data_IF_376233118811
#
_entry.id   IF_376233118811
#
_cell.length_a   1.000
_cell.length_b   1.000
_cell.length_c   1.000
_cell.angle_alpha   90.00
_cell.angle_beta   90.00
_cell.angle_gamma   90.00
#
_symmetry.space_group_name_H-M   'P 1'
#
loop_
_entity.id
_entity.type
_entity.pdbx_description
1 polymer ?
#
# COMPACT_ATOMS: atom_id res chain seq x y z
N UNK A 1 24.05 -8.28 10.59
CA UNK A 1 23.41 -7.57 11.99
C UNK A 1 24.05 -8.07 12.86
N UNK A 2 23.78 -6.86 14.07
CA UNK A 2 24.23 -6.77 15.61
C UNK A 2 22.90 -7.19 16.46
N UNK A 3 21.81 -7.78 15.65
CA UNK A 3 20.96 -8.25 16.58
C UNK A 3 20.65 -9.38 17.15
N UNK A 4 20.57 -9.71 18.03
CA UNK A 4 20.02 -10.83 18.75
C UNK A 4 18.63 -11.39 18.56
N UNK A 5 18.33 -12.26 17.76
CA UNK A 5 17.20 -12.73 17.28
C UNK A 5 16.49 -13.93 18.45
N UNK A 6 17.57 -14.54 19.18
CA UNK A 6 17.03 -15.58 19.71
C UNK A 6 17.12 -15.32 21.29
N UNK A 7 17.67 -14.28 21.91
CA UNK A 7 18.20 -14.10 23.21
C UNK A 7 19.15 -14.75 24.15
N UNK A 8 19.74 -15.15 23.06
CA UNK A 8 20.83 -15.96 23.86
C UNK A 8 22.46 -14.82 24.40
N UNK A 9 21.89 -13.76 23.87
CA UNK A 9 23.69 -12.91 24.34
C UNK A 9 24.43 -12.59 23.40
N UNK A 10 24.38 -13.09 22.07
CA UNK A 10 25.20 -12.60 21.20
C UNK A 10 24.15 -12.38 19.99
N UNK A 11 24.92 -11.51 19.16
CA UNK A 11 24.52 -11.01 17.74
C UNK A 11 24.26 -12.44 16.77
N UNK A 12 23.27 -12.12 16.24
CA UNK A 12 22.99 -13.11 14.94
C UNK A 12 23.79 -13.31 13.16
N UNK A 13 24.11 -13.99 12.76
CA UNK A 13 24.38 -14.29 11.60
C UNK A 13 22.77 -14.03 10.84
N UNK A 14 22.36 -12.81 10.01
CA UNK A 14 21.18 -12.51 9.04
C UNK A 14 21.95 -12.15 7.53
N UNK A 15 21.52 -12.88 6.72
CA UNK A 15 21.72 -12.55 5.23
C UNK A 15 20.12 -12.74 5.24
N UNK A 16 20.39 -11.75 3.60
CA UNK A 16 19.17 -11.75 2.72
C UNK A 16 19.89 -11.20 0.96
N UNK A 17 19.25 -12.09 0.09
CA UNK A 17 20.10 -11.86 -1.10
C UNK A 17 18.49 -12.64 -1.78
N UNK A 18 18.76 -12.33 -3.84
CA UNK A 18 18.04 -12.83 -4.24
C UNK A 18 18.57 -13.64 -5.41
N UNK A 19 18.52 -14.75 -5.91
CA UNK A 19 19.29 -15.33 -7.09
C UNK A 19 18.87 -14.66 -8.63
N UNK A 20 19.16 -14.58 -9.50
CA UNK A 20 18.75 -13.85 -10.38
C UNK A 20 18.67 -15.00 -11.95
N UNK A 21 17.71 -14.75 -12.74
CA UNK A 21 17.93 -15.67 -14.25
C UNK A 21 18.55 -14.67 -14.93
N UNK A 22 18.68 -15.65 -15.66
CA UNK A 22 19.38 -15.84 -17.22
C UNK A 22 18.84 -13.74 -18.09
N UNK A 23 17.96 -13.45 -17.44
CA UNK A 23 17.11 -11.75 -18.37
C UNK A 23 17.52 -10.73 -17.06
N UNK A 24 17.74 -10.83 -15.89
CA UNK A 24 18.16 -10.01 -14.83
C UNK A 24 16.92 -10.25 -14.29
N UNK A 25 15.93 -10.51 -14.17
CA UNK A 25 14.58 -10.68 -13.52
C UNK A 25 15.31 -11.70 -11.84
N UNK A 26 14.68 -11.14 -10.80
CA UNK A 26 15.09 -12.19 -9.38
C UNK A 26 13.96 -12.93 -9.42
N UNK A 27 14.63 -14.70 -8.93
CA UNK A 27 13.44 -15.39 -9.17
C UNK A 27 13.00 -16.07 -8.07
N UNK A 28 14.18 -16.26 -6.88
CA UNK A 28 14.51 -16.31 -6.00
C UNK A 28 15.09 -15.80 -4.54
N UNK A 29 14.36 -15.03 -3.81
CA UNK A 29 14.56 -13.96 -2.54
C UNK A 29 15.06 -15.67 -1.41
N UNK A 30 16.20 -15.30 -1.29
CA UNK A 30 17.11 -16.14 0.10
C UNK A 30 17.39 -15.71 1.03
N UNK A 31 16.68 -16.05 2.78
CA UNK A 31 17.28 -15.37 3.78
C UNK A 31 17.94 -16.49 4.31
N UNK A 32 19.41 -16.30 4.75
CA UNK A 32 20.09 -17.12 5.59
C UNK A 32 20.09 -16.67 7.30
N UNK A 33 18.99 -17.66 8.10
CA UNK A 33 20.03 -17.16 9.54
C UNK A 33 20.06 -18.26 10.26
N UNK A 34 21.48 -17.92 11.41
CA UNK A 34 22.45 -19.07 11.65
C UNK A 34 22.77 -20.09 10.49
N UNK A 35 23.28 -19.75 9.29
CA UNK A 35 23.67 -20.75 8.19
C UNK A 35 22.28 -21.71 8.14
N UNK A 36 21.01 -21.21 8.60
CA UNK A 36 19.96 -22.15 8.05
C UNK A 36 19.37 -21.42 6.67
N UNK A 37 18.86 -21.58 5.39
CA UNK A 37 18.60 -21.01 4.23
C UNK A 37 17.45 -21.45 4.10
N UNK A 38 16.50 -20.28 4.31
CA UNK A 38 15.08 -20.07 3.67
C UNK A 38 15.07 -19.85 2.27
N UNK A 39 14.43 -20.81 1.52
CA UNK A 39 14.12 -19.85 0.15
C UNK A 39 12.53 -19.65 -0.34
N UNK A 40 11.98 -18.42 -1.17
CA UNK A 40 10.80 -18.10 -1.83
C UNK A 40 11.07 -17.83 -3.05
N UNK A 41 10.38 -18.08 -4.16
CA UNK A 41 9.83 -18.12 -5.51
C UNK A 41 9.74 -16.26 -5.35
N UNK A 42 9.97 -15.56 -6.20
CA UNK A 42 9.82 -14.23 -6.40
C UNK A 42 9.86 -13.87 -7.41
N UNK A 43 9.23 -13.23 -8.32
CA UNK A 43 8.68 -12.58 -9.62
C UNK A 43 9.45 -10.76 -9.63
N UNK A 44 10.58 -10.16 -9.89
CA UNK A 44 10.94 -8.79 -9.15
C UNK A 44 12.42 -8.58 -9.95
N UNK A 45 12.49 -7.47 -10.13
CA UNK A 45 13.68 -6.30 -10.70
C UNK A 45 14.19 -5.81 -8.96
N UNK A 46 13.39 -5.83 -8.39
CA UNK A 46 14.67 -4.90 -6.65
C UNK A 46 13.83 -5.50 -5.90
N UNK A 47 14.96 -5.62 -4.54
CA UNK A 47 14.52 -6.46 -3.08
C UNK A 47 15.26 -4.79 -2.16
N UNK A 48 13.99 -4.68 -1.10
CA UNK A 48 14.68 -4.15 -0.01
C UNK A 48 14.06 -4.48 1.00
N UNK A 49 15.04 -5.47 2.03
CA UNK A 49 14.88 -5.63 3.47
C UNK A 49 14.54 -4.59 4.57
N UNK A 50 13.95 -5.18 5.18
CA UNK A 50 13.72 -4.41 6.75
C UNK A 50 13.61 -5.16 8.02
N UNK A 51 14.03 -4.95 9.25
CA UNK A 51 13.91 -5.90 10.52
C UNK A 51 13.42 -4.51 11.08
N UNK A 52 11.84 -5.11 11.20
CA UNK A 52 10.96 -4.68 12.59
C UNK A 52 11.21 -5.83 13.55
N UNK A 53 11.67 -4.88 14.95
CA UNK A 53 11.85 -5.16 16.38
C UNK A 53 10.39 -4.69 16.95
N UNK A 54 9.47 -5.71 17.64
CA UNK A 54 8.18 -4.96 17.94
C UNK A 54 8.19 -5.13 19.39
N UNK A 55 7.23 -4.14 20.08
CA UNK A 55 7.66 -4.15 21.42
C UNK A 55 7.38 -5.30 22.42
N UNK A 56 7.17 -6.12 22.17
CA UNK A 56 6.89 -7.32 23.24
C UNK A 56 8.22 -8.49 22.76
N UNK A 57 9.17 -7.71 21.87
CA UNK A 57 10.81 -8.39 21.73
C UNK A 57 11.05 -9.14 20.37
N UNK A 58 9.72 -9.08 19.75
CA UNK A 58 9.70 -9.97 18.86
C UNK A 58 10.54 -9.41 17.71
N UNK A 59 11.06 -9.92 16.60
CA UNK A 59 11.76 -9.97 15.02
C UNK A 59 11.23 -10.31 14.09
N UNK A 60 10.92 -9.81 13.38
CA UNK A 60 10.76 -9.79 11.69
C UNK A 60 11.40 -9.25 10.60
N UNK A 61 11.62 -9.73 9.83
CA UNK A 61 11.98 -9.42 8.44
C UNK A 61 11.36 -9.12 6.96
N UNK A 62 10.88 -7.91 6.93
CA UNK A 62 10.02 -7.77 5.79
C UNK A 62 10.86 -7.58 4.64
N UNK A 63 10.10 -8.07 3.15
CA UNK A 63 11.33 -7.53 1.63
C UNK A 63 10.11 -6.89 1.14
N UNK A 64 10.37 -6.05 0.97
CA UNK A 64 9.67 -5.30 -0.62
C UNK A 64 10.24 -5.54 -1.81
N UNK A 65 9.65 -6.63 -2.43
CA UNK A 65 10.44 -6.95 -4.19
C UNK A 65 9.09 -5.91 -4.83
N UNK A 66 9.95 -5.50 -5.47
CA UNK A 66 9.34 -4.35 -6.80
C UNK A 66 9.54 -4.76 -7.94
N UNK A 67 8.42 -5.02 -9.05
CA UNK A 67 8.21 -5.69 -9.99
C UNK A 67 7.75 -4.58 -10.86
N UNK A 68 7.51 -5.07 -12.68
CA UNK A 68 6.70 -3.95 -13.67
C UNK A 68 5.39 -2.97 -12.85
N UNK A 69 5.30 -1.75 -13.44
CA UNK A 69 4.10 -0.84 -13.27
C UNK A 69 4.22 -0.23 -12.10
N UNK A 70 5.37 -0.10 -11.52
CA UNK A 70 5.43 -0.04 -10.26
C UNK A 70 4.32 -0.72 -8.98
N UNK A 71 3.90 -2.34 -9.14
CA UNK A 71 3.75 -3.19 -8.41
C UNK A 71 4.73 -3.36 -7.15
N UNK A 72 4.32 -3.93 -6.43
CA UNK A 72 5.48 -4.46 -4.98
C UNK A 72 4.84 -5.57 -4.32
N UNK A 73 5.25 -6.22 -4.01
CA UNK A 73 5.45 -7.21 -2.63
C UNK A 73 6.11 -7.36 -1.41
N UNK A 74 5.38 -7.39 -0.36
CA UNK A 74 6.12 -7.25 0.59
C UNK A 74 5.93 -9.11 1.17
N UNK A 75 7.59 -9.33 1.35
CA UNK A 75 7.45 -10.83 1.52
C UNK A 75 7.61 -10.96 3.28
N UNK A 76 7.43 -11.62 4.31
CA UNK A 76 7.29 -11.60 5.67
C UNK A 76 7.84 -12.69 6.06
N UNK A 77 8.84 -12.52 6.77
CA UNK A 77 9.50 -14.05 7.71
C UNK A 77 9.54 -13.73 9.15
N UNK A 78 9.19 -14.70 9.69
CA UNK A 78 9.62 -14.71 11.05
C UNK A 78 11.14 -14.95 11.53
N UNK A 79 11.70 -14.39 12.08
CA UNK A 79 12.73 -13.91 13.16
C UNK A 79 13.43 -14.65 14.06
N UNK A 80 12.41 -15.31 15.02
CA UNK A 80 11.95 -15.55 16.23
C UNK A 80 12.56 -16.87 16.89
N UNK A 81 13.00 -17.69 15.67
CA UNK A 81 13.51 -18.80 16.06
C UNK A 81 14.91 -19.10 16.12
N UNK A 82 15.01 -20.39 15.29
CA UNK A 82 16.69 -20.96 14.98
C UNK A 82 17.12 -20.91 13.60
N UNK A 83 16.26 -20.12 12.76
CA UNK A 83 15.86 -20.00 10.97
C UNK A 83 14.79 -19.13 11.35
N UNK A 84 14.68 -18.22 9.59
CA UNK A 84 13.90 -17.98 9.11
C UNK A 84 12.62 -18.58 8.62
N UNK A 85 11.99 -18.02 8.90
CA UNK A 85 10.20 -18.83 8.54
C UNK A 85 9.56 -17.99 8.01
N UNK A 86 9.34 -18.24 6.49
CA UNK A 86 8.40 -17.60 5.89
C UNK A 86 6.83 -17.74 6.65
N UNK A 87 6.35 -16.47 6.83
CA UNK A 87 4.73 -15.98 6.91
C UNK A 87 3.95 -16.09 5.96
N UNK A 88 4.18 -15.18 5.45
CA UNK A 88 2.96 -15.07 4.25
C UNK A 88 3.35 -13.64 3.18
N UNK A 89 2.60 -13.10 2.13
CA UNK A 89 2.81 -11.88 1.57
C UNK A 89 1.87 -11.11 1.61
N UNK A 90 1.89 -9.83 1.23
CA UNK A 90 1.12 -8.81 0.87
C UNK A 90 1.11 -8.55 -0.43
N UNK A 91 0.51 -8.39 -1.29
CA UNK A 91 0.35 -7.89 -2.95
C UNK A 91 0.15 -6.58 -3.01
N UNK A 92 0.91 -5.56 -4.03
CA UNK A 92 0.66 -4.43 -4.45
C UNK A 92 0.50 -3.73 -3.08
N UNK A 93 1.44 -3.52 -2.55
CA UNK A 93 1.88 -2.85 -1.40
C UNK A 93 3.87 -2.85 -1.28
N UNK A 94 4.19 -1.73 -0.78
CA UNK A 94 5.68 -0.94 -0.51
C UNK A 94 5.57 -0.31 1.16
N UNK A 95 6.47 -0.33 1.89
CA UNK A 95 6.41 0.13 3.17
C UNK A 95 7.01 2.22 2.54
N UNK A 96 6.09 2.47 3.62
CA UNK A 96 5.95 4.08 3.53
C UNK A 96 6.49 4.89 4.73
N UNK A 97 7.79 5.69 5.19
CA UNK A 97 8.22 5.24 6.54
C UNK A 97 7.13 7.06 6.91
N UNK A 98 6.67 7.73 6.28
CA UNK A 98 5.53 8.66 6.70
C UNK A 98 4.51 9.18 5.72
N UNK A 99 3.41 9.53 6.22
CA UNK A 99 2.23 10.40 5.13
C UNK A 99 2.63 11.98 4.70
N UNK A 100 3.57 12.06 5.75
CA UNK A 100 3.36 13.71 6.13
C UNK A 100 4.82 14.64 5.30
N UNK A 101 5.62 14.65 4.74
CA UNK A 101 6.04 14.99 3.99
C UNK A 101 6.59 14.40 2.63
N UNK A 102 5.78 14.86 1.46
CA UNK A 102 6.07 14.40 0.47
C UNK A 102 7.19 14.60 -0.27
N UNK A 103 8.54 15.31 0.18
CA UNK A 103 8.99 15.88 0.16
C UNK A 103 10.92 14.72 0.61
N UNK A 104 10.13 13.61 1.05
CA UNK A 104 11.01 12.28 1.84
C UNK A 104 10.82 11.65 0.72
N UNK A 105 11.48 11.53 -0.61
CA UNK A 105 11.52 9.95 -1.14
C UNK A 105 12.91 9.73 -0.03
N UNK A 106 13.16 9.18 0.57
CA UNK A 106 14.49 8.52 1.39
C UNK A 106 14.92 7.35 0.29
N UNK A 107 15.67 8.02 -0.87
CA UNK A 107 16.72 6.93 -1.18
C UNK A 107 17.68 6.58 -0.32
N UNK A 108 17.63 5.19 0.33
CA UNK A 108 18.53 4.79 1.31
C UNK A 108 18.73 5.39 2.80
N UNK A 109 18.81 4.27 3.66
CA UNK A 109 18.90 4.60 5.13
C UNK A 109 18.56 4.72 5.97
N UNK A 110 17.31 5.17 6.54
CA UNK A 110 16.82 5.00 7.95
C UNK A 110 15.15 5.11 7.56
N UNK A 111 14.90 3.94 7.08
CA UNK A 111 13.27 3.67 7.15
C UNK A 111 13.39 3.50 8.95
N UNK A 112 12.79 4.38 9.79
CA UNK A 112 12.28 3.95 10.90
C UNK A 112 11.76 3.25 11.21
N UNK A 113 11.36 2.40 10.84
CA UNK A 113 9.83 1.24 10.98
C UNK A 113 9.22 1.49 12.33
N UNK A 114 8.37 2.37 13.01
CA UNK A 114 8.11 1.88 14.34
C UNK A 114 6.97 0.34 13.82
N UNK A 115 7.20 -0.46 14.16
CA UNK A 115 6.62 -1.58 13.95
C UNK A 115 4.91 -1.41 14.61
N UNK A 116 4.77 -0.57 15.38
CA UNK A 116 3.34 -0.71 15.85
C UNK A 116 2.80 0.50 15.43
N UNK A 117 3.09 1.63 14.69
CA UNK A 117 2.33 2.48 13.57
C UNK A 117 3.72 2.54 12.55
N UNK A 118 3.31 2.04 11.22
CA UNK A 118 3.76 2.19 10.07
C UNK A 118 2.80 2.28 8.91
N UNK A 119 3.17 2.58 7.63
CA UNK A 119 1.88 3.15 6.54
C UNK A 119 2.74 1.86 5.64
N UNK A 120 1.44 0.85 4.90
CA UNK A 120 2.08 0.52 3.51
C UNK A 120 0.90 1.41 2.38
N UNK A 121 1.72 2.00 1.22
CA UNK A 121 1.22 2.55 -0.27
C UNK A 121 0.87 1.55 -0.89
N UNK A 122 0.10 1.00 -1.40
CA UNK A 122 -0.29 0.56 -2.61
C UNK A 122 -1.08 1.69 -3.93
N UNK A 123 -0.45 0.78 -4.94
CA UNK A 123 -0.91 1.33 -6.06
C UNK A 123 -2.87 1.12 -6.37
N UNK A 124 -3.35 2.08 -6.60
CA UNK A 124 -4.85 2.08 -6.61
C UNK A 124 -5.37 2.18 -8.11
N UNK A 125 -6.83 1.62 -8.14
CA UNK A 125 -7.04 1.29 -10.18
C UNK A 125 -8.60 2.12 -9.48
N UNK A 126 -8.95 2.32 -8.83
CA UNK A 126 -10.53 2.90 -8.36
C UNK A 126 -10.73 4.40 -8.78
N UNK A 127 -11.40 4.70 -9.75
CA UNK A 127 -11.59 6.09 -10.97
C UNK A 127 -10.44 6.38 -11.30
N UNK A 128 -9.22 6.22 -10.90
CA UNK A 128 -8.22 6.17 -11.94
C UNK A 128 -6.65 5.64 -11.25
N UNK A 129 -5.50 5.83 -11.99
CA UNK A 129 -4.52 5.22 -11.02
C UNK A 129 -3.49 6.33 -10.18
N UNK A 130 -3.55 5.61 -9.67
CA UNK A 130 -2.77 6.70 -8.32
C UNK A 130 -2.37 5.58 -7.20
N UNK A 131 -1.15 6.47 -6.25
CA UNK A 131 -0.68 5.84 -5.18
C UNK A 131 -1.66 5.95 -3.55
N UNK A 132 -2.04 5.34 -2.76
CA UNK A 132 -2.79 5.79 -1.67
C UNK A 132 -1.91 5.31 -0.31
N UNK A 133 -2.05 5.29 0.48
CA UNK A 133 -1.66 5.20 1.94
C UNK A 133 -2.44 4.10 3.35
N UNK A 134 -2.00 3.54 3.51
CA UNK A 134 -2.67 2.60 4.87
C UNK A 134 -2.37 2.98 6.16
N UNK A 135 -2.08 3.30 7.38
CA UNK A 135 -1.47 2.80 8.45
C UNK A 135 -1.76 1.72 9.01
N UNK A 136 -0.80 0.38 9.42
CA UNK A 136 -0.87 -0.76 9.97
C UNK A 136 -0.09 -0.78 11.38
N UNK A 137 -0.18 -1.58 12.04
CA UNK A 137 0.95 -2.30 12.92
C UNK A 137 1.11 -4.17 12.47
N UNK A 138 2.39 -4.63 13.24
CA UNK A 138 2.39 -5.94 13.29
C UNK A 138 2.00 -6.71 14.00
N UNK A 139 1.29 -7.74 13.16
CA UNK A 139 0.20 -8.44 14.08
C UNK A 139 0.68 -9.53 14.97
N UNK A 140 0.21 -10.62 15.30
CA UNK A 140 1.14 -11.68 16.34
C UNK A 140 1.21 -12.47 15.56
N UNK A 141 1.23 -12.69 14.56
CA UNK A 141 1.57 -13.65 13.15
C UNK A 141 2.77 -12.96 12.84
N UNK A 142 3.22 -11.64 12.95
CA UNK A 142 4.40 -10.61 12.12
C UNK A 142 4.00 -9.99 10.86
N UNK A 143 2.73 -10.80 9.93
CA UNK A 143 2.31 -10.04 9.06
C UNK A 143 1.11 -8.41 9.64
N UNK A 144 1.45 -7.95 8.62
CA UNK A 144 0.28 -6.37 8.73
C UNK A 144 -0.56 -6.31 9.02
N UNK A 145 -1.40 -5.80 10.25
CA UNK A 145 -2.47 -5.44 10.22
C UNK A 145 -3.00 -3.96 9.99
N UNK A 146 -4.23 -3.30 9.48
CA UNK A 146 -4.45 -2.29 9.31
C UNK A 146 -5.09 -1.72 10.79
N UNK A 147 -5.23 -0.37 10.84
CA UNK A 147 -5.71 0.12 11.61
C UNK A 147 -6.96 1.04 11.31
N UNK A 148 -7.07 0.55 10.04
CA UNK A 148 -8.08 1.87 9.26
C UNK A 148 -8.31 1.28 8.26
N UNK A 149 -9.85 1.51 7.92
CA UNK A 149 -10.76 0.67 6.78
C UNK A 149 -10.11 1.55 5.18
N UNK A 150 -9.84 2.74 5.15
CA UNK A 150 -9.69 3.20 4.47
C UNK A 150 -8.18 3.58 4.06
N UNK A 151 -7.61 3.69 3.06
CA UNK A 151 -6.24 4.16 2.29
C UNK A 151 -6.61 5.67 1.77
N UNK A 152 -5.77 6.47 2.73
CA UNK A 152 -5.73 7.78 1.97
C UNK A 152 -4.68 8.15 1.07
N UNK A 153 -5.23 9.11 -0.08
CA UNK A 153 -4.80 8.87 -1.53
C UNK A 153 -3.38 10.26 -1.30
N UNK A 154 -1.99 9.96 -1.79
CA UNK A 154 -1.13 10.60 -1.83
C UNK A 154 -1.73 11.98 -2.32
N UNK A 155 -2.03 12.85 -2.37
CA UNK A 155 -1.80 13.99 -3.09
C UNK A 155 -0.46 15.34 -3.76
N UNK A 156 0.72 14.26 -3.06
CA UNK A 156 1.70 15.32 -3.50
C UNK A 156 2.82 14.99 -4.41
N UNK A 157 2.78 13.69 -5.00
CA UNK A 157 3.38 13.47 -6.24
C UNK A 157 2.90 13.53 -7.54
N UNK A 158 1.39 13.52 -7.85
CA UNK A 158 1.03 13.64 -8.84
C UNK A 158 -0.35 14.32 -8.88
N UNK A 159 -0.29 16.35 -8.27
CA UNK A 159 -1.39 16.83 -8.06
C UNK A 159 -2.45 16.80 -9.72
N UNK A 160 -1.89 16.38 -10.38
CA UNK A 160 -2.36 16.49 -11.85
C UNK A 160 -3.26 15.07 -12.26
N UNK A 161 -3.13 14.01 -11.85
CA UNK A 161 -3.65 12.85 -11.88
C UNK A 161 -4.99 12.91 -11.02
N UNK A 162 -5.07 13.52 -9.91
CA UNK A 162 -6.19 13.90 -8.75
C UNK A 162 -7.23 14.73 -8.90
N UNK A 163 -7.26 15.34 -10.29
CA UNK A 163 -8.03 16.37 -10.29
C UNK A 163 -8.97 15.70 -11.32
N UNK A 164 -10.29 15.51 -11.28
CA UNK A 164 -11.73 14.91 -11.81
C UNK A 164 -11.92 16.43 -11.98
N UNK A 165 -13.25 16.29 -12.77
CA UNK A 165 -14.15 17.33 -13.59
C UNK A 165 -15.64 16.21 -13.81
N UNK A 166 -16.75 16.87 -12.77
CA UNK A 166 -17.81 16.04 -13.34
C UNK A 166 -18.58 16.74 -14.59
N UNK A 167 -18.79 15.82 -15.41
CA UNK A 167 -19.10 16.27 -16.80
C UNK A 167 -21.04 16.20 -16.75
N UNK A 168 -21.34 15.79 -15.98
CA UNK A 168 -22.90 15.84 -15.81
C UNK A 168 -22.82 15.58 -14.49
N UNK A 169 -24.48 15.53 -13.67
CA UNK A 169 -24.69 15.34 -12.01
C UNK A 169 -24.50 13.81 -11.80
N UNK A 170 -23.26 13.98 -10.85
CA UNK A 170 -23.45 12.35 -10.59
C UNK A 170 -24.11 12.01 -9.46
N UNK A 171 -24.69 10.89 -9.32
CA UNK A 171 -25.45 10.23 -7.94
C UNK A 171 -24.37 9.76 -7.09
N UNK A 172 -24.25 10.22 -5.48
CA UNK A 172 -23.76 10.05 -4.81
C UNK A 172 -24.21 9.77 -3.23
N UNK A 173 -23.54 9.47 -2.36
CA UNK A 173 -23.66 9.94 -0.66
C UNK A 173 -22.76 10.96 -0.30
N UNK A 174 -22.96 11.87 0.62
CA UNK A 174 -22.29 12.66 1.35
C UNK A 174 -21.57 12.11 2.49
N UNK A 175 -20.59 12.32 2.71
CA UNK A 175 -19.78 11.90 3.92
C UNK A 175 -18.84 12.85 5.17
N UNK A 176 -18.89 12.51 6.22
CA UNK A 176 -17.93 12.96 7.20
C UNK A 176 -16.69 12.88 6.88
N UNK A 177 -15.47 13.59 7.64
CA UNK A 177 -14.75 12.68 7.94
C UNK A 177 -13.97 11.58 8.47
N UNK A 178 -15.19 11.05 9.29
CA UNK A 178 -15.21 9.97 9.88
C UNK A 178 -15.66 8.76 9.15
N UNK A 179 -16.21 9.17 7.98
CA UNK A 179 -16.52 8.05 7.20
C UNK A 179 -18.10 7.99 7.27
N UNK A 180 -18.37 8.53 8.38
CA UNK A 180 -20.07 8.43 8.53
C UNK A 180 -21.26 9.48 7.40
N UNK A 181 -22.04 8.53 6.62
CA UNK A 181 -22.95 9.05 5.87
C UNK A 181 -23.49 10.25 6.09
N UNK A 182 -23.84 11.55 5.49
CA UNK A 182 -24.53 12.77 6.26
C UNK A 182 -25.66 12.94 5.08
N UNK A 183 -25.86 12.43 4.20
CA UNK A 183 -26.87 12.37 3.20
C UNK A 183 -26.65 11.26 2.06
N UNK A 184 -28.36 10.83 1.74
CA UNK A 184 -27.74 9.24 0.87
C UNK A 184 -28.22 9.28 0.05
N UNK A 185 -28.79 10.32 -0.75
CA UNK A 185 -29.22 10.99 -2.31
C UNK A 185 -28.11 12.67 -2.75
N UNK A 186 -26.92 12.27 -2.14
CA UNK A 186 -26.50 13.44 -3.06
C UNK A 186 -26.08 13.20 -4.28
N UNK A 187 -25.27 14.66 -5.04
CA UNK A 187 -25.21 14.78 -6.01
C UNK A 187 -24.33 16.06 -6.05
N UNK A 188 -23.34 15.27 -6.90
CA UNK A 188 -22.05 15.98 -7.68
C UNK A 188 -23.01 16.73 -8.83
N UNK A 189 -23.00 18.34 -8.33
CA UNK A 189 -23.45 19.28 -9.90
C UNK A 189 -22.04 18.72 -11.24
N UNK A 190 -22.57 18.93 -12.43
CA UNK A 190 -21.79 19.08 -13.50
C UNK A 190 -21.38 19.89 -13.61
N UNK A 191 -19.65 19.94 -13.84
CA UNK A 191 -18.76 21.33 -13.78
C UNK A 191 -18.18 20.98 -12.40
N UNK A 192 -18.26 20.20 -11.62
CA UNK A 192 -17.45 20.47 -10.24
C UNK A 192 -16.25 19.92 -10.22
N UNK A 193 -15.74 20.32 -10.05
CA UNK A 193 -13.75 20.01 -9.63
C UNK A 193 -13.79 19.31 -8.41
N UNK A 194 -13.24 18.15 -8.39
CA UNK A 194 -12.94 17.21 -7.34
C UNK A 194 -11.11 16.55 -7.24
N UNK A 195 -11.04 16.41 -6.32
CA UNK A 195 -9.55 15.75 -5.91
C UNK A 195 -9.75 13.99 -5.40
N UNK A 196 -9.50 13.12 -5.84
CA UNK A 196 -9.68 11.73 -4.71
C UNK A 196 -8.62 12.35 -3.49
N UNK A 197 -9.81 11.82 -2.50
CA UNK A 197 -9.70 12.13 -0.74
C UNK A 197 -9.14 10.41 -0.39
N UNK A 198 -9.99 9.68 -0.35
CA UNK A 198 -9.46 8.18 0.18
C UNK A 198 -10.49 7.03 -0.28
N UNK A 199 -10.16 5.80 -0.44
CA UNK A 199 -10.37 4.52 -1.19
C UNK A 199 -10.38 3.64 -0.30
N UNK A 200 -11.57 2.29 -0.42
CA UNK A 200 -11.39 1.18 0.66
C UNK A 200 -9.87 0.25 -0.54
N UNK A 201 -9.62 0.87 -1.56
CA UNK A 201 -8.98 -0.26 -2.73
C UNK A 201 -9.47 -0.40 -3.29
N UNK A 202 -10.78 -0.75 -3.45
CA UNK A 202 -11.93 -2.07 -4.38
C UNK A 202 -12.82 -1.23 -5.01
N UNK A 203 -13.61 -0.45 -3.91
CA UNK A 203 -14.97 -0.02 -5.33
C UNK A 203 -15.44 1.21 -4.41
N UNK A 204 -14.81 1.53 -3.47
CA UNK A 204 -15.51 2.90 -2.72
C UNK A 204 -14.11 4.03 -3.13
N UNK A 205 -14.90 5.47 -3.65
CA UNK A 205 -13.81 6.41 -2.95
C UNK A 205 -14.46 7.58 -2.84
N UNK A 206 -13.76 8.63 -1.93
CA UNK A 206 -14.68 9.45 -1.46
C UNK A 206 -13.52 10.70 -2.58
N UNK A 207 -14.16 11.47 -2.58
CA UNK A 207 -14.53 12.81 -3.53
C UNK A 207 -14.09 13.92 -2.79
N UNK A 208 -13.31 15.22 -2.77
CA UNK A 208 -13.72 16.07 -2.39
C UNK A 208 -13.77 17.38 -3.33
N UNK A 209 -14.44 18.12 -3.15
CA UNK A 209 -14.54 19.37 -3.87
C UNK A 209 -14.96 20.61 -2.22
N UNK A 210 -13.77 21.47 -1.98
CA UNK A 210 -14.04 22.42 -1.35
C UNK A 210 -14.00 21.57 0.23
N UNK A 211 -14.77 22.21 1.39
CA UNK A 211 -14.78 21.41 2.85
C UNK A 211 -15.83 19.75 2.72
N UNK A 212 -16.33 20.14 1.17
CA UNK A 212 -17.17 18.51 1.16
C UNK A 212 -16.80 17.06 0.47
N UNK A 213 -17.45 16.02 1.42
CA UNK A 213 -16.64 14.89 0.99
C UNK A 213 -17.58 14.46 0.27
N UNK A 214 -17.65 13.47 -1.10
CA UNK A 214 -18.50 12.71 -1.44
C UNK A 214 -18.17 11.51 -1.97
N UNK A 215 -19.00 10.21 -1.65
CA UNK A 215 -18.34 9.00 -1.59
C UNK A 215 -19.26 8.40 -3.06
N UNK A 216 -18.58 7.77 -3.71
CA UNK A 216 -19.09 6.62 -4.80
C UNK A 216 -18.59 5.78 -4.90
N UNK A 217 -19.48 4.48 -5.49
CA UNK A 217 -19.00 3.39 -5.64
C UNK A 217 -18.95 3.22 -7.30
N UNK A 218 -17.80 2.84 -7.25
CA UNK A 218 -17.69 2.16 -8.34
C UNK A 218 -17.29 0.20 -8.81
N UNK A 219 -18.04 0.31 -9.94
CA UNK A 219 -18.55 -1.53 -9.88
C UNK A 219 -17.08 -1.67 -11.14
N UNK A 220 -15.80 -2.62 -10.23
CA UNK A 220 -14.44 -3.03 -11.65
C UNK A 220 -15.27 -4.44 -11.70
N UNK A 221 -16.17 -5.07 -12.05
CA UNK A 221 -16.32 -6.35 -12.40
C UNK A 221 -16.20 -7.14 -13.96
N UNK A 222 -16.56 -5.63 -14.61
CA UNK A 222 -15.79 -6.12 -16.24
C UNK A 222 -15.40 -4.55 -16.52
N UNK A 223 -14.86 -4.41 -17.51
CA UNK A 223 -14.34 -3.09 -18.41
C UNK A 223 -15.56 -2.76 -19.47
N UNK A 224 -15.78 -2.02 -19.61
CA UNK A 224 -15.28 -0.65 -19.01
C UNK A 224 -15.79 -0.36 -17.17
N UNK A 225 -15.46 0.22 -16.79
CA UNK A 225 -15.80 0.20 -15.26
C UNK A 225 -17.10 1.45 -15.17
N UNK A 226 -18.29 1.10 -14.46
CA UNK A 226 -19.07 1.96 -14.10
C UNK A 226 -19.73 2.28 -13.07
N UNK A 227 -19.90 3.40 -12.64
CA UNK A 227 -20.76 3.74 -11.65
C UNK A 227 -22.85 3.98 -12.01
N UNK A 228 -23.07 3.16 -10.87
CA UNK A 228 -24.58 3.10 -11.12
C UNK A 228 -25.02 2.16 -12.43
N UNK A 229 -23.77 1.55 -13.01
CA UNK A 229 -24.41 1.18 -14.74
C UNK A 229 -24.38 2.44 -15.99
N UNK A 230 -23.10 3.02 -15.81
CA UNK A 230 -22.99 3.84 -16.31
C UNK A 230 -21.31 3.97 -16.43
N UNK A 231 -20.74 4.03 -17.72
CA UNK A 231 -19.58 4.24 -17.61
C UNK A 231 -19.03 5.30 -17.14
N UNK A 232 -17.97 5.58 -16.07
CA UNK A 232 -17.05 6.03 -15.36
C UNK A 232 -16.55 7.71 -16.04
N UNK A 233 -16.10 7.12 -17.14
CA UNK A 233 -15.73 8.33 -17.92
C UNK A 233 -16.73 9.36 -18.48
N UNK A 234 -17.93 8.89 -18.50
CA UNK A 234 -19.15 9.17 -18.91
C UNK A 234 -19.39 10.59 -17.89
N UNK A 235 -19.60 10.31 -16.40
CA UNK A 235 -19.35 11.39 -15.35
C UNK A 235 -18.11 11.82 -15.09
N UNK A 236 -17.06 11.56 -15.11
CA UNK A 236 -15.71 12.26 -15.01
C UNK A 236 -14.74 12.64 -16.34
N UNK A 237 -14.25 13.77 -16.53
CA UNK A 237 -13.44 13.74 -17.13
C UNK A 237 -12.01 13.91 -16.13
N UNK A 238 -10.79 13.97 -16.81
CA UNK A 238 -9.21 13.60 -15.73
C UNK A 238 -9.28 12.17 -15.42
N UNK A 239 -10.11 11.13 -15.32
CA UNK A 239 -9.70 9.95 -15.27
C UNK A 239 -8.60 9.33 -16.35
N UNK A 240 -7.65 8.81 -15.08
CA UNK A 240 -6.35 7.98 -15.91
C UNK A 240 -5.91 6.64 -15.80
N UNK A 241 -6.01 5.66 -16.10
CA UNK A 241 -5.47 4.45 -16.21
C UNK A 241 -4.54 4.34 -16.95
N UNK A 242 -3.26 3.77 -16.15
CA UNK A 242 -1.75 3.56 -16.46
C UNK A 242 -1.14 2.44 -16.13
#
# INVERSE_FOLDING_TARGET
SDIDFDGDGKADELSVWASMDEYGTYEALKVSMKGVETSKDIWAYSYDPYILHTTDGKNYLYVICGSDNDYRMLEVFDLNGSSAVYVGEVNNCGLRAQLLDASSYLYGEELLTDPENFYLESRMEVLSTYSASRRYHVGADGMPVADEDFYQVDTSTYEWREALTAKKDVPCVQVAEDGSVTADNAVIPAGTKLTLYRTDGSSLVDLKAGDTLYRIEVDHSEWPYTINGVEEEEYFDGIMYA
#
